data_IF_772895471427
#
_entry.id   IF_772895471427
#
_cell.length_a   1.000
_cell.length_b   1.000
_cell.length_c   1.000
_cell.angle_alpha   90.00
_cell.angle_beta   90.00
_cell.angle_gamma   90.00
#
_symmetry.space_group_name_H-M   'P 1'
#
loop_
_entity.id
_entity.type
_entity.pdbx_description
1 polymer ?
#
# COMPACT_ATOMS: atom_id res chain seq x y z
N UNK A 1 -30.71 67.73 -86.56
CA UNK A 1 -30.13 68.32 -85.12
C UNK A 1 -31.00 67.28 -84.16
N UNK A 2 -33.39 67.23 -84.16
CA UNK A 2 -33.72 66.53 -83.51
C UNK A 2 -33.17 64.89 -83.31
N UNK A 3 -33.22 64.48 -84.29
CA UNK A 3 -32.75 62.92 -84.21
C UNK A 3 -31.07 62.51 -83.81
N UNK A 4 -30.21 63.35 -83.71
CA UNK A 4 -28.72 63.37 -83.29
C UNK A 4 -29.23 63.26 -81.55
N UNK A 5 -29.86 64.33 -81.51
CA UNK A 5 -30.20 64.38 -79.59
C UNK A 5 -30.55 63.40 -79.33
N UNK A 6 -31.63 62.80 -79.76
CA UNK A 6 -32.81 61.52 -79.63
C UNK A 6 -31.72 60.38 -79.29
N UNK A 7 -31.10 59.78 -79.90
CA UNK A 7 -29.90 58.97 -80.38
C UNK A 7 -28.91 59.12 -79.05
N UNK A 8 -28.37 60.12 -78.93
CA UNK A 8 -27.35 60.40 -77.73
C UNK A 8 -28.30 60.24 -76.33
N UNK A 9 -29.04 60.95 -76.19
CA UNK A 9 -29.94 60.46 -75.01
C UNK A 9 -30.66 58.97 -74.63
N UNK A 10 -30.67 58.49 -75.79
CA UNK A 10 -31.11 56.91 -75.59
C UNK A 10 -29.71 56.34 -75.85
N UNK A 11 -28.97 56.25 -76.10
CA UNK A 11 -26.70 56.35 -75.23
C UNK A 11 -26.95 56.44 -73.75
N UNK A 12 -27.29 57.11 -73.43
CA UNK A 12 -26.77 57.70 -71.88
C UNK A 12 -27.85 56.98 -71.05
N UNK A 13 -28.97 56.63 -71.89
CA UNK A 13 -30.14 55.99 -70.76
C UNK A 13 -29.88 54.59 -70.44
N UNK A 14 -29.30 54.06 -71.57
CA UNK A 14 -29.03 52.26 -72.11
C UNK A 14 -27.65 52.26 -71.02
N UNK A 15 -26.43 53.31 -71.31
CA UNK A 15 -25.32 53.05 -70.56
C UNK A 15 -26.34 53.88 -68.95
N UNK A 16 -26.96 54.48 -68.76
CA UNK A 16 -27.17 54.76 -66.93
C UNK A 16 -27.73 53.34 -66.49
N UNK A 17 -28.98 52.67 -67.33
CA UNK A 17 -29.37 51.30 -67.12
C UNK A 17 -28.20 50.07 -67.15
N UNK A 18 -27.27 49.99 -67.79
CA UNK A 18 -25.79 49.09 -67.81
C UNK A 18 -25.34 49.42 -66.55
N UNK A 19 -24.34 50.85 -66.34
CA UNK A 19 -24.39 50.88 -65.12
C UNK A 19 -24.98 50.45 -63.17
N UNK A 20 -26.75 50.52 -63.42
CA UNK A 20 -27.22 50.26 -62.38
C UNK A 20 -27.37 48.73 -62.36
N UNK A 21 -27.12 47.91 -63.51
CA UNK A 21 -27.32 46.27 -63.37
C UNK A 21 -25.90 46.35 -62.74
N UNK A 22 -24.95 46.72 -63.50
CA UNK A 22 -23.90 46.65 -62.86
C UNK A 22 -23.50 46.79 -61.41
N UNK A 23 -23.90 48.01 -60.71
CA UNK A 23 -24.46 48.27 -59.24
C UNK A 23 -24.86 47.02 -58.74
N UNK A 24 -25.98 46.50 -59.28
CA UNK A 24 -26.88 45.52 -58.22
C UNK A 24 -26.28 44.25 -58.25
N UNK A 25 -25.64 43.89 -59.44
CA UNK A 25 -24.41 42.96 -59.63
C UNK A 25 -23.45 42.82 -58.14
N UNK A 26 -22.80 44.07 -58.49
CA UNK A 26 -21.53 43.99 -57.23
C UNK A 26 -22.42 44.10 -55.89
N UNK A 27 -23.71 44.58 -55.56
CA UNK A 27 -24.04 45.30 -54.44
C UNK A 27 -24.30 43.30 -54.02
N UNK A 28 -25.05 42.22 -54.87
CA UNK A 28 -25.39 41.16 -54.47
C UNK A 28 -24.11 40.61 -54.27
N UNK A 29 -22.91 40.31 -54.93
CA UNK A 29 -21.70 39.51 -54.81
C UNK A 29 -20.63 40.13 -53.75
N UNK A 30 -21.20 41.44 -53.32
CA UNK A 30 -20.24 42.08 -51.78
C UNK A 30 -21.52 41.23 -50.60
N UNK A 31 -23.04 40.86 -50.46
CA UNK A 31 -23.85 40.57 -49.92
C UNK A 31 -23.65 39.43 -49.82
N UNK A 32 -23.09 38.68 -50.80
CA UNK A 32 -22.47 37.30 -50.65
C UNK A 32 -21.33 36.71 -50.17
N UNK A 33 -20.20 37.33 -50.35
CA UNK A 33 -19.43 37.57 -49.76
C UNK A 33 -19.19 38.19 -48.19
N UNK A 34 -19.70 39.11 -47.74
CA UNK A 34 -20.79 39.34 -46.31
C UNK A 34 -20.51 38.41 -45.97
N UNK A 35 -21.79 37.61 -46.30
CA UNK A 35 -22.17 36.39 -45.27
C UNK A 35 -21.32 35.25 -45.34
N UNK A 36 -20.54 35.02 -46.24
CA UNK A 36 -19.08 34.34 -46.08
C UNK A 36 -18.48 34.54 -45.15
N UNK A 37 -17.64 35.55 -44.98
CA UNK A 37 -17.03 36.27 -44.08
C UNK A 37 -17.34 36.21 -42.57
N UNK A 38 -18.98 36.56 -42.73
CA UNK A 38 -19.48 35.97 -41.18
C UNK A 38 -19.70 34.63 -40.81
N UNK A 39 -19.97 33.57 -41.62
CA UNK A 39 -19.48 32.48 -41.01
C UNK A 39 -18.37 31.55 -41.19
N UNK A 40 -17.16 32.64 -41.86
CA UNK A 40 -15.92 31.87 -41.16
C UNK A 40 -15.46 32.69 -40.46
N UNK A 41 -15.73 33.98 -39.67
CA UNK A 41 -15.45 34.06 -38.52
C UNK A 41 -16.53 33.28 -37.12
N UNK A 42 -17.47 33.41 -37.67
CA UNK A 42 -18.28 32.16 -36.40
C UNK A 42 -17.66 30.56 -36.50
N UNK A 43 -17.29 30.42 -37.57
CA UNK A 43 -16.33 29.12 -37.30
C UNK A 43 -14.64 29.00 -36.27
N UNK A 44 -14.28 30.10 -37.23
CA UNK A 44 -12.82 30.59 -36.61
C UNK A 44 -12.73 30.67 -34.98
N UNK A 45 -13.97 31.54 -34.75
CA UNK A 45 -14.21 31.77 -33.18
C UNK A 45 -14.90 30.55 -32.49
N UNK A 46 -15.68 29.38 -32.66
CA UNK A 46 -15.59 28.06 -32.33
C UNK A 46 -14.56 27.40 -31.88
N UNK A 47 -13.39 27.17 -33.27
CA UNK A 47 -12.31 26.24 -33.69
C UNK A 47 -11.45 27.44 -32.29
N UNK A 48 -11.10 28.47 -31.83
CA UNK A 48 -10.73 28.80 -31.08
C UNK A 48 -10.81 28.72 -29.11
N UNK A 49 -12.19 28.54 -29.32
CA UNK A 49 -12.47 28.53 -28.02
C UNK A 49 -12.00 27.16 -28.02
N UNK A 50 -12.48 26.12 -28.82
CA UNK A 50 -12.30 24.55 -28.42
C UNK A 50 -10.62 24.08 -28.19
N UNK A 51 -9.99 24.81 -29.28
CA UNK A 51 -8.68 24.52 -28.76
C UNK A 51 -7.81 25.19 -27.50
N UNK A 52 -8.76 26.27 -27.18
CA UNK A 52 -8.22 26.76 -25.48
C UNK A 52 -8.83 25.89 -24.31
N UNK A 53 -10.10 25.27 -24.91
CA UNK A 53 -10.35 24.19 -23.89
C UNK A 53 -9.65 23.05 -23.72
N UNK A 54 -9.25 22.46 -24.59
CA UNK A 54 -8.12 21.65 -24.87
C UNK A 54 -6.71 21.97 -24.52
N UNK A 55 -6.16 22.98 -24.71
CA UNK A 55 -5.20 23.32 -23.82
C UNK A 55 -5.38 23.49 -22.41
N UNK A 56 -6.53 23.87 -21.52
CA UNK A 56 -6.49 23.75 -20.40
C UNK A 56 -6.76 22.49 -19.62
N UNK A 57 -7.28 21.25 -20.40
CA UNK A 57 -7.91 20.35 -20.27
C UNK A 57 -6.35 19.23 -20.58
N UNK A 58 -5.44 19.51 -21.59
CA UNK A 58 -4.17 19.28 -21.29
C UNK A 58 -2.94 19.44 -19.99
N UNK A 59 -3.37 20.62 -19.66
CA UNK A 59 -2.65 21.25 -18.73
C UNK A 59 -3.46 20.76 -17.29
N UNK A 60 -4.28 20.41 -17.20
CA UNK A 60 -4.71 19.51 -16.02
C UNK A 60 -4.37 18.24 -15.93
N UNK A 61 -4.46 17.69 -17.58
CA UNK A 61 -4.06 16.04 -16.98
C UNK A 61 -2.34 16.01 -16.44
N UNK A 62 -1.68 17.13 -17.48
CA UNK A 62 -0.11 17.61 -17.23
C UNK A 62 -0.02 17.04 -16.19
N UNK A 63 -0.33 18.11 -15.06
CA UNK A 63 -0.38 18.06 -13.63
C UNK A 63 -0.72 17.06 -13.28
N UNK A 64 -1.85 16.29 -12.88
CA UNK A 64 -1.90 15.40 -12.40
C UNK A 64 -1.10 13.95 -12.79
N UNK A 65 -0.59 13.82 -13.98
CA UNK A 65 0.08 12.86 -14.25
C UNK A 65 1.70 13.40 -13.59
N UNK A 66 1.80 14.21 -13.69
CA UNK A 66 3.07 14.49 -12.62
C UNK A 66 2.96 13.81 -11.35
N UNK A 67 2.03 14.93 -10.78
CA UNK A 67 1.55 14.27 -9.07
C UNK A 67 1.21 13.05 -9.07
N UNK A 68 0.98 12.17 -9.64
CA UNK A 68 0.77 10.70 -9.81
C UNK A 68 2.33 9.96 -9.87
N UNK A 69 3.17 10.66 -10.60
CA UNK A 69 4.22 10.37 -10.99
C UNK A 69 5.13 9.83 -9.35
N UNK A 70 5.56 11.46 -8.69
CA UNK A 70 5.59 12.06 -7.77
C UNK A 70 4.59 10.84 -6.31
N UNK A 71 3.76 10.66 -6.32
CA UNK A 71 3.31 9.89 -5.18
C UNK A 71 3.93 8.30 -5.81
N UNK A 72 3.54 8.00 -6.75
CA UNK A 72 4.27 6.93 -7.16
C UNK A 72 6.11 6.52 -6.37
N UNK A 73 6.75 7.05 -7.20
CA UNK A 73 8.14 7.54 -6.70
C UNK A 73 8.51 7.86 -5.18
N UNK A 74 7.46 8.13 -4.40
CA UNK A 74 7.47 8.31 -2.90
C UNK A 74 7.01 6.35 -2.75
N UNK A 75 6.09 6.10 -2.77
CA UNK A 75 5.39 4.30 -2.50
C UNK A 75 6.62 3.57 -3.08
N UNK A 76 6.95 3.82 -3.96
CA UNK A 76 8.29 2.62 -4.84
C UNK A 76 9.46 2.99 -3.18
N UNK A 77 10.05 4.31 -2.55
CA UNK A 77 10.72 4.81 -2.13
C UNK A 77 10.64 4.05 -0.67
N UNK A 78 8.90 3.71 -0.03
CA UNK A 78 8.73 3.60 1.15
C UNK A 78 8.95 2.03 0.99
N UNK A 79 8.48 1.63 -0.08
CA UNK A 79 8.65 -0.16 -0.12
C UNK A 79 10.04 -0.37 -0.25
N UNK A 80 10.96 0.08 -0.64
CA UNK A 80 12.26 -0.28 -0.74
C UNK A 80 13.43 -0.27 0.73
N UNK A 81 12.03 1.00 1.88
CA UNK A 81 12.84 0.99 2.55
C UNK A 81 12.22 -0.36 3.35
N UNK A 82 11.02 -0.42 3.58
CA UNK A 82 10.80 -1.76 4.08
C UNK A 82 11.31 -3.06 3.68
N UNK A 83 11.46 -3.01 2.77
CA UNK A 83 12.25 -4.47 2.14
C UNK A 83 13.75 -4.51 2.89
N UNK A 84 14.23 -3.32 2.95
CA UNK A 84 16.03 -3.28 3.74
C UNK A 84 15.59 -3.43 5.18
N UNK A 85 14.41 -2.97 5.49
CA UNK A 85 14.26 -3.19 7.55
C UNK A 85 14.01 -4.38 7.17
N UNK A 86 13.23 -5.72 6.48
CA UNK A 86 12.88 -6.67 6.68
C UNK A 86 14.23 -7.68 6.45
N UNK A 87 15.10 -7.51 5.55
CA UNK A 87 16.25 -7.90 5.46
C UNK A 87 16.85 -7.61 6.89
N UNK A 88 17.26 -6.83 7.30
CA UNK A 88 17.62 -6.41 8.72
C UNK A 88 17.00 -7.71 9.99
N UNK A 89 15.87 -7.25 10.12
CA UNK A 89 15.21 -8.86 10.90
C UNK A 89 15.65 -9.56 10.54
N UNK A 90 14.86 -10.11 9.46
CA UNK A 90 15.36 -11.49 8.61
C UNK A 90 17.02 -11.90 9.49
N UNK A 91 17.71 -11.20 8.86
CA UNK A 91 19.55 -11.41 9.32
C UNK A 91 19.40 -11.94 11.32
N UNK A 92 19.03 -10.72 11.55
CA UNK A 92 19.07 -10.45 12.93
C UNK A 92 18.23 -12.07 13.88
N UNK A 93 17.18 -12.16 13.03
CA UNK A 93 16.47 -13.48 13.58
C UNK A 93 17.33 -14.96 13.69
N UNK A 94 17.98 -14.82 12.10
CA UNK A 94 18.89 -16.02 11.73
C UNK A 94 20.24 -15.88 12.65
N UNK A 95 20.58 -15.21 13.09
CA UNK A 95 21.87 -15.21 13.72
C UNK A 95 21.34 -15.44 14.95
N UNK A 96 19.82 -15.08 15.82
CA UNK A 96 19.56 -15.13 16.81
C UNK A 96 18.96 -17.09 16.91
N UNK A 97 19.02 -17.16 15.73
CA UNK A 97 18.56 -18.88 15.90
C UNK A 97 19.95 -19.64 16.53
N UNK A 98 20.80 -19.14 15.08
CA UNK A 98 22.60 -19.91 15.39
C UNK A 98 22.70 -19.96 16.60
N UNK A 99 22.39 -18.84 17.59
CA UNK A 99 23.17 -18.61 18.93
C UNK A 99 22.54 -19.68 19.73
N UNK A 100 21.18 -19.60 19.50
CA UNK A 100 20.04 -20.88 20.30
C UNK A 100 20.54 -22.43 20.01
N UNK A 101 20.80 -22.46 18.51
CA UNK A 101 21.32 -23.92 18.19
C UNK A 101 22.60 -24.25 19.30
N UNK A 102 23.69 -23.26 18.84
CA UNK A 102 24.88 -23.46 19.35
C UNK A 102 24.53 -23.94 21.50
N UNK A 103 23.65 -22.95 21.96
CA UNK A 103 23.54 -23.19 23.07
C UNK A 103 22.56 -24.36 23.87
N UNK A 104 21.97 -25.15 22.88
CA UNK A 104 21.10 -26.24 22.72
C UNK A 104 21.81 -27.27 22.63
N UNK A 105 23.38 -27.38 21.60
CA UNK A 105 24.57 -28.15 21.48
C UNK A 105 24.90 -28.65 23.10
N UNK A 106 25.64 -27.23 23.29
CA UNK A 106 26.42 -27.01 24.55
C UNK A 106 25.59 -27.57 25.84
N UNK A 107 23.98 -27.45 26.00
CA UNK A 107 23.06 -28.62 26.82
C UNK A 107 23.15 -29.98 26.88
N UNK A 108 22.91 -30.37 25.19
CA UNK A 108 23.02 -31.54 25.14
C UNK A 108 24.45 -32.45 25.38
N UNK A 109 25.60 -31.46 24.89
CA UNK A 109 26.54 -32.50 25.69
C UNK A 109 27.25 -32.18 26.87
N UNK A 110 26.84 -31.25 27.96
CA UNK A 110 26.57 -31.43 29.12
C UNK A 110 26.26 -32.25 29.74
N UNK A 111 24.80 -32.62 29.53
CA UNK A 111 24.00 -33.95 29.91
C UNK A 111 24.47 -34.96 29.22
N UNK A 112 24.74 -35.44 28.47
CA UNK A 112 25.75 -36.58 27.50
C UNK A 112 27.19 -36.86 28.68
N UNK A 113 27.74 -35.27 29.04
CA UNK A 113 28.91 -35.79 30.26
C UNK A 113 28.14 -36.47 31.19
N UNK A 114 27.16 -35.68 31.98
CA UNK A 114 26.44 -36.31 33.08
C UNK A 114 26.72 -37.73 32.84
N UNK A 115 25.48 -37.92 32.23
CA UNK A 115 25.38 -39.46 32.17
C UNK A 115 26.52 -40.00 32.09
N UNK A 116 27.91 -39.84 31.40
CA UNK A 116 28.97 -41.00 31.07
C UNK A 116 29.49 -41.01 32.63
N UNK A 117 29.72 -39.60 33.33
CA UNK A 117 30.21 -39.82 34.61
C UNK A 117 29.32 -40.84 35.68
N UNK A 118 28.30 -40.51 36.02
CA UNK A 118 26.99 -40.98 36.19
C UNK A 118 27.17 -42.88 36.05
N UNK A 119 27.12 -43.02 34.68
CA UNK A 119 27.95 -44.54 34.55
C UNK A 119 29.00 -45.04 35.33
N UNK A 120 30.15 -43.90 34.89
CA UNK A 120 31.82 -44.68 35.29
C UNK A 120 31.60 -44.76 36.71
N UNK A 121 30.63 -43.99 37.73
CA UNK A 121 30.91 -44.27 39.05
C UNK A 121 30.17 -45.34 39.47
N UNK A 122 28.86 -45.69 39.11
CA UNK A 122 28.27 -47.02 39.02
C UNK A 122 29.21 -48.33 38.55
N UNK A 123 29.55 -48.68 37.64
CA UNK A 123 30.93 -49.55 37.65
C UNK A 123 31.45 -49.61 38.19
N UNK A 124 32.54 -49.01 38.95
CA UNK A 124 33.34 -48.94 39.91
C UNK A 124 32.43 -48.85 40.96
N UNK A 125 31.26 -48.74 41.54
CA UNK A 125 31.07 -49.44 42.35
C UNK A 125 30.39 -50.91 42.88
N UNK A 126 30.54 -51.10 41.25
CA UNK A 126 29.78 -52.41 41.21
C UNK A 126 30.96 -53.77 41.06
N UNK A 127 32.39 -53.26 41.00
CA UNK A 127 33.74 -54.09 40.66
C UNK A 127 34.20 -54.85 41.88
N UNK A 128 34.19 -55.83 41.53
CA UNK A 128 34.87 -56.24 43.05
C UNK A 128 36.68 -56.91 42.99
N UNK A 129 37.02 -55.73 43.20
CA UNK A 129 38.53 -55.58 43.96
C UNK A 129 38.65 -54.36 44.90
N UNK A 130 40.15 -54.62 45.69
CA UNK A 130 40.60 -54.23 46.45
C UNK A 130 40.07 -52.39 47.03
N UNK A 131 39.67 -52.64 48.68
CA UNK A 131 39.15 -51.00 49.27
C UNK A 131 40.56 -50.07 49.20
N UNK A 132 41.61 -50.53 48.09
CA UNK A 132 43.15 -49.47 48.36
C UNK A 132 42.47 -48.18 48.40
N UNK A 133 43.14 -47.28 48.88
CA UNK A 133 42.98 -46.09 49.01
C UNK A 133 42.85 -44.96 47.74
N UNK A 134 43.61 -45.67 46.52
CA UNK A 134 43.52 -45.17 45.56
C UNK A 134 42.40 -44.92 44.82
N UNK A 135 41.71 -46.60 45.05
CA UNK A 135 40.24 -46.10 43.94
C UNK A 135 39.21 -45.43 44.74
N UNK A 136 39.06 -45.65 46.03
CA UNK A 136 38.65 -44.30 47.70
C UNK A 136 38.63 -42.84 46.53
N UNK A 137 39.96 -42.27 46.45
CA UNK A 137 40.38 -41.20 45.85
C UNK A 137 39.51 -41.11 44.53
N UNK A 138 39.67 -42.01 43.55
CA UNK A 138 38.84 -41.30 42.14
C UNK A 138 37.78 -41.99 42.37
N UNK A 139 36.72 -42.64 43.25
CA UNK A 139 35.61 -42.41 42.91
C UNK A 139 35.56 -40.68 44.00
N UNK A 140 35.59 -40.31 44.11
CA UNK A 140 35.82 -38.80 45.31
C UNK A 140 35.55 -37.77 44.35
N UNK A 141 36.97 -37.99 43.33
CA UNK A 141 37.24 -37.10 42.31
C UNK A 141 35.91 -37.32 41.21
N UNK A 142 35.71 -38.32 40.49
CA UNK A 142 34.17 -38.31 40.04
C UNK A 142 32.98 -37.96 40.23
N UNK A 143 32.94 -37.81 41.48
CA UNK A 143 31.85 -37.15 42.08
C UNK A 143 31.64 -36.27 42.52
N UNK A 144 32.96 -35.17 42.61
CA UNK A 144 33.32 -34.19 42.80
C UNK A 144 32.49 -33.05 41.12
N UNK A 145 33.30 -33.92 40.19
CA UNK A 145 33.07 -33.39 39.35
C UNK A 145 31.87 -33.80 38.30
N UNK A 146 31.21 -34.71 38.41
CA UNK A 146 29.43 -34.95 38.42
C UNK A 146 29.20 -33.92 38.54
N UNK A 147 29.04 -33.61 40.64
CA UNK A 147 28.24 -32.46 41.04
C UNK A 147 28.36 -31.34 40.28
N UNK A 148 30.09 -30.80 39.77
CA UNK A 148 29.90 -29.60 39.16
C UNK A 148 29.46 -29.76 38.43
N UNK A 149 29.28 -30.27 37.70
CA UNK A 149 28.64 -30.24 36.15
C UNK A 149 26.97 -30.59 36.33
N UNK A 150 26.14 -31.20 37.11
CA UNK A 150 24.73 -30.89 37.57
C UNK A 150 24.50 -29.94 37.79
N UNK A 151 25.20 -29.09 38.97
CA UNK A 151 24.95 -28.08 39.24
C UNK A 151 25.17 -26.65 38.30
N UNK A 152 26.18 -26.92 37.53
CA UNK A 152 26.61 -25.75 35.97
C UNK A 152 24.81 -26.00 35.13
N UNK A 153 24.39 -27.36 34.66
CA UNK A 153 23.29 -27.55 34.36
C UNK A 153 21.85 -26.78 35.10
N UNK A 154 22.08 -27.26 36.45
CA UNK A 154 20.70 -26.60 37.33
C UNK A 154 20.88 -24.99 36.85
N UNK A 155 22.01 -24.62 37.26
CA UNK A 155 22.27 -23.22 37.13
C UNK A 155 21.61 -22.22 35.63
N UNK A 156 22.35 -23.26 34.53
CA UNK A 156 21.72 -22.73 33.60
C UNK A 156 19.75 -22.70 33.50
N UNK A 157 19.15 -23.78 33.96
CA UNK A 157 17.65 -24.12 33.44
C UNK A 157 17.25 -23.13 34.59
N UNK A 158 17.68 -22.78 35.73
CA UNK A 158 17.32 -21.79 36.40
C UNK A 158 17.21 -20.20 35.83
N UNK A 159 18.50 -19.95 35.06
CA UNK A 159 18.15 -18.64 34.55
C UNK A 159 17.70 -18.85 33.22
N UNK A 160 17.11 -20.07 32.51
CA UNK A 160 16.09 -20.11 31.24
C UNK A 160 14.61 -19.76 31.44
N UNK A 161 14.71 -20.18 33.06
CA UNK A 161 13.14 -20.24 33.87
C UNK A 161 13.13 -18.83 34.32
N UNK A 162 13.95 -18.24 34.85
CA UNK A 162 14.26 -16.83 35.04
C UNK A 162 13.79 -15.79 33.88
N UNK A 163 14.50 -16.12 32.78
CA UNK A 163 14.71 -15.22 31.99
C UNK A 163 13.26 -15.02 30.95
N UNK A 164 12.44 -16.82 30.88
CA UNK A 164 10.60 -16.96 30.83
C UNK A 164 10.01 -16.07 31.15
N UNK A 165 9.97 -16.31 32.45
CA UNK A 165 8.80 -15.75 33.24
C UNK A 165 9.38 -13.99 32.79
N UNK A 166 10.34 -13.41 32.79
CA UNK A 166 10.65 -11.86 32.54
C UNK A 166 10.04 -11.88 31.34
N UNK A 167 10.32 -11.88 30.39
CA UNK A 167 9.88 -12.19 29.17
C UNK A 167 7.93 -11.92 28.90
N UNK A 168 7.65 -13.24 29.14
CA UNK A 168 6.18 -13.60 29.72
C UNK A 168 5.63 -12.39 30.58
N UNK A 169 6.01 -11.33 31.79
CA UNK A 169 5.64 -10.42 32.41
C UNK A 169 5.84 -9.33 31.48
N UNK A 170 6.98 -8.78 30.97
CA UNK A 170 7.26 -8.02 29.84
C UNK A 170 6.50 -7.53 29.02
N UNK A 171 5.97 -8.81 28.23
CA UNK A 171 5.12 -8.87 27.21
C UNK A 171 3.33 -9.01 27.47
N UNK A 172 3.32 -9.30 28.47
CA UNK A 172 1.82 -8.63 29.36
C UNK A 172 1.70 -7.13 29.24
N UNK A 173 2.99 -6.36 30.17
CA UNK A 173 2.85 -4.72 30.15
C UNK A 173 2.59 -4.55 29.12
N UNK A 174 3.36 -4.85 27.75
CA UNK A 174 3.30 -4.57 26.16
C UNK A 174 2.10 -3.97 25.47
N UNK A 175 1.45 -5.56 25.96
CA UNK A 175 0.46 -5.59 25.62
C UNK A 175 -1.08 -5.23 25.89
N UNK A 176 -0.77 -4.85 27.18
CA UNK A 176 -1.74 -3.99 28.26
C UNK A 176 -1.54 -2.47 27.25
N UNK A 177 -0.18 -2.06 27.14
CA UNK A 177 0.08 -0.66 27.16
C UNK A 177 -0.36 0.04 25.53
N UNK A 178 -0.59 -1.32 24.50
CA UNK A 178 -0.73 -1.33 23.64
C UNK A 178 -2.37 -1.17 22.82
N UNK A 179 -3.23 -1.69 24.09
CA UNK A 179 -4.64 -2.08 24.23
C UNK A 179 -5.09 -0.71 25.00
N UNK A 180 -4.04 -0.12 25.71
CA UNK A 180 -4.60 1.35 26.36
C UNK A 180 -4.32 2.86 25.45
N UNK A 181 -3.49 2.38 24.65
CA UNK A 181 -3.50 2.58 23.76
C UNK A 181 -4.48 3.13 22.24
N UNK A 182 -4.74 1.71 21.85
CA UNK A 182 -5.59 1.85 21.02
C UNK A 182 -7.28 2.24 21.70
N UNK A 183 -7.46 1.84 22.55
CA UNK A 183 -8.80 2.80 23.74
C UNK A 183 -8.67 4.13 23.66
N UNK A 184 -7.56 4.52 23.93
CA UNK A 184 -7.16 6.09 24.36
C UNK A 184 -7.39 6.82 22.67
N UNK A 185 -6.91 6.40 21.74
CA UNK A 185 -8.00 6.54 20.01
C UNK A 185 -8.34 6.37 19.70
N UNK A 186 -9.11 5.76 20.29
CA UNK A 186 -11.12 5.35 20.37
C UNK A 186 -11.76 6.91 20.80
N UNK A 187 -11.62 7.36 21.97
CA UNK A 187 -12.31 8.17 22.81
C UNK A 187 -11.82 9.45 22.16
N UNK A 188 -10.70 9.85 21.17
CA UNK A 188 -10.16 10.69 20.36
C UNK A 188 -11.09 11.41 19.18
N UNK A 189 -11.70 9.43 18.42
CA UNK A 189 -12.59 10.09 17.11
C UNK A 189 -13.45 10.43 17.01
N UNK A 190 -14.29 10.95 18.18
CA UNK A 190 -15.54 11.67 18.22
C UNK A 190 -15.90 13.34 17.88
N UNK A 191 -14.65 13.60 17.83
CA UNK A 191 -14.48 15.03 17.62
C UNK A 191 -14.93 15.35 16.46
N UNK A 192 -15.25 16.98 16.05
CA UNK A 192 -14.95 17.74 15.12
C UNK A 192 -13.52 18.91 15.34
N UNK A 193 -12.66 17.72 14.60
CA UNK A 193 -11.04 18.43 15.02
C UNK A 193 -10.67 18.43 13.53
N UNK A 194 -9.39 19.16 13.61
CA UNK A 194 -8.67 19.77 11.98
C UNK A 194 -7.81 18.22 11.61
N UNK A 195 -7.52 17.40 12.47
CA UNK A 195 -6.64 15.84 12.51
C UNK A 195 -7.77 14.94 12.97
N UNK A 196 -7.98 14.08 12.01
CA UNK A 196 -8.69 12.69 11.82
C UNK A 196 -7.60 11.90 12.04
N UNK A 197 -8.38 10.21 12.64
CA UNK A 197 -8.01 9.24 13.38
C UNK A 197 -8.80 8.26 12.09
N UNK A 198 -7.50 7.85 11.26
CA UNK A 198 -8.33 6.88 9.57
C UNK A 198 -8.01 5.19 10.90
N UNK A 199 -8.88 4.35 11.42
CA UNK A 199 -8.81 3.50 11.24
C UNK A 199 -8.54 1.66 10.21
N UNK A 200 -7.65 0.79 10.22
CA UNK A 200 -7.73 0.02 8.96
C UNK A 200 -8.80 -0.48 9.25
N UNK A 201 -8.84 -1.08 8.12
CA UNK A 201 -10.68 -1.65 7.55
C UNK A 201 -11.94 -1.29 7.57
N UNK A 202 -11.76 0.28 8.37
CA UNK A 202 -13.13 1.13 8.03
C UNK A 202 -13.29 2.28 6.87
N UNK A 203 -14.68 1.47 6.28
CA UNK A 203 -15.16 2.07 4.48
C UNK A 203 -16.23 3.38 5.30
N UNK A 204 -15.97 4.20 4.43
CA UNK A 204 -16.67 5.40 4.49
C UNK A 204 -17.75 5.11 3.40
N UNK A 205 -18.85 5.18 5.09
CA UNK A 205 -20.01 5.13 4.48
C UNK A 205 -20.84 5.32 3.35
N UNK A 206 -20.39 7.06 3.14
CA UNK A 206 -21.39 8.11 2.75
C UNK A 206 -20.69 7.70 0.93
N UNK A 207 -19.32 7.53 0.86
CA UNK A 207 -19.35 6.57 -0.60
C UNK A 207 -20.21 5.62 -0.94
N UNK A 208 -20.62 4.56 -0.07
CA UNK A 208 -22.05 3.66 -0.48
C UNK A 208 -23.33 4.49 -0.49
N UNK A 209 -23.11 5.08 0.21
CA UNK A 209 -24.80 5.84 -0.09
C UNK A 209 -24.56 6.52 -1.56
N UNK A 210 -23.80 7.10 -1.80
CA UNK A 210 -23.78 7.95 -3.23
C UNK A 210 -23.64 7.13 -4.28
N UNK A 211 -23.34 5.84 -4.11
CA UNK A 211 -23.09 4.90 -4.97
C UNK A 211 -24.80 4.03 -4.97
N UNK A 212 -25.24 3.56 -4.38
CA UNK A 212 -26.40 2.89 -4.09
C UNK A 212 -28.00 4.04 -4.65
N UNK A 213 -27.54 5.08 -4.16
CA UNK A 213 -28.77 6.33 -4.68
C UNK A 213 -28.69 6.67 -6.13
N UNK A 214 -26.88 6.54 -6.72
CA UNK A 214 -27.25 6.40 -8.00
C UNK A 214 -27.65 5.19 -8.89
N UNK A 215 -27.65 4.16 -8.13
CA UNK A 215 -28.07 2.81 -8.83
C UNK A 215 -29.59 2.81 -8.73
N UNK A 216 -30.55 3.91 -7.95
CA UNK A 216 -31.70 3.43 -7.94
C UNK A 216 -32.05 2.11 -7.15
N UNK A 217 -31.26 1.76 -6.16
CA UNK A 217 -31.99 0.74 -5.85
C UNK A 217 -32.98 1.15 -4.43
N UNK A 218 -33.94 0.46 -4.18
CA UNK A 218 -34.75 -0.15 -3.17
C UNK A 218 -34.05 0.01 -1.41
N UNK A 219 -34.66 0.99 -0.95
CA UNK A 219 -33.91 1.15 0.09
C UNK A 219 -32.15 1.46 0.27
N UNK A 220 -31.94 2.06 -0.39
CA UNK A 220 -30.41 2.49 -0.68
C UNK A 220 -29.88 2.99 0.09
N UNK A 221 -30.31 3.46 1.54
CA UNK A 221 -29.30 3.89 2.35
C UNK A 221 -28.74 2.27 3.16
N UNK A 222 -30.06 1.46 3.57
CA UNK A 222 -29.95 0.19 4.04
C UNK A 222 -29.12 -1.41 3.44
N UNK A 223 -28.95 -0.90 1.74
CA UNK A 223 -28.34 -1.60 1.30
C UNK A 223 -26.85 -1.16 1.10
N UNK A 224 -26.59 0.13 1.63
CA UNK A 224 -25.60 0.79 1.73
C UNK A 224 -24.52 0.62 3.12
N UNK A 225 -25.30 0.93 3.87
CA UNK A 225 -25.16 -0.11 5.32
C UNK A 225 -24.40 -1.15 5.27
N UNK A 226 -25.50 -2.13 4.69
CA UNK A 226 -24.98 -3.59 4.28
C UNK A 226 -23.79 -3.40 3.17
N UNK A 227 -23.78 -3.48 2.31
CA UNK A 227 -22.24 -3.53 1.97
C UNK A 227 -21.34 -2.62 2.45
N UNK A 228 -21.02 -1.81 3.14
CA UNK A 228 -19.61 -1.31 3.63
C UNK A 228 -19.73 -2.39 4.84
N UNK A 229 -20.97 -2.65 5.89
CA UNK A 229 -20.25 -3.70 6.69
C UNK A 229 -19.79 -4.70 6.14
N UNK A 230 -20.61 -5.55 5.12
CA UNK A 230 -19.33 -6.59 4.42
C UNK A 230 -18.55 -6.74 4.15
N UNK A 231 -18.10 -5.55 3.49
CA UNK A 231 -16.94 -5.42 2.83
C UNK A 231 -15.90 -5.05 4.09
N UNK A 232 -15.92 -4.26 5.43
CA UNK A 232 -15.40 -4.02 6.37
C UNK A 232 -14.75 -5.43 7.00
N UNK A 233 -16.44 -6.09 7.31
CA UNK A 233 -15.74 -7.47 7.47
C UNK A 233 -14.75 -8.59 7.10
N UNK A 234 -15.16 -8.36 5.56
CA UNK A 234 -14.12 -9.20 4.48
C UNK A 234 -12.44 -8.51 4.67
N UNK A 235 -12.49 -7.15 4.36
CA UNK A 235 -11.21 -6.38 5.17
C UNK A 235 -10.36 -6.76 6.48
N UNK A 236 -11.42 -7.09 7.32
CA UNK A 236 -10.93 -7.01 8.45
C UNK A 236 -10.59 -8.87 8.81
N UNK A 237 -10.66 -9.59 7.76
CA UNK A 237 -10.24 -11.20 7.99
C UNK A 237 -8.97 -11.45 6.97
N UNK A 238 -8.28 -11.77 7.70
CA UNK A 238 -6.34 -11.61 7.60
C UNK A 238 -6.66 -13.14 6.30
N UNK A 239 -7.69 -13.59 6.60
CA UNK A 239 -7.48 -15.10 5.54
C UNK A 239 -8.46 -14.57 4.51
N UNK A 240 -8.91 -13.00 3.93
CA UNK A 240 -9.59 -12.68 3.33
C UNK A 240 -8.39 -12.66 1.93
N UNK A 241 -8.79 -13.05 0.72
CA UNK A 241 -8.07 -13.22 -0.33
C UNK A 241 -8.43 -12.28 -1.70
N UNK A 242 -8.35 -10.99 -1.61
CA UNK A 242 -9.83 -10.54 -2.73
C UNK A 242 -9.32 -10.81 -4.37
N UNK A 243 -7.65 -10.96 -4.48
CA UNK A 243 -7.25 -11.56 -5.85
C UNK A 243 -7.16 -12.61 -6.38
N UNK A 244 -7.96 -13.03 -7.36
CA UNK A 244 -7.26 -14.73 -7.67
C UNK A 244 -6.56 -14.72 -8.93
N UNK A 245 -5.07 -15.28 -8.25
CA UNK A 245 -3.72 -15.81 -9.05
C UNK A 245 -4.67 -16.50 -10.32
N UNK A 246 -4.55 -16.21 -11.09
CA UNK A 246 -4.79 -16.80 -12.78
C UNK A 246 -3.94 -17.38 -13.25
N UNK A 247 -3.71 -18.71 -13.37
CA UNK A 247 -1.96 -18.99 -13.93
C UNK A 247 -2.69 -19.30 -15.64
N UNK A 248 -2.09 -18.37 -16.26
CA UNK A 248 -1.95 -18.82 -17.76
C UNK A 248 -0.70 -19.22 -18.30
N UNK A 249 -0.51 -20.14 -18.79
CA UNK A 249 0.45 -21.34 -19.89
C UNK A 249 1.47 -21.86 -18.47
N UNK A 250 0.68 -21.89 -17.41
CA UNK A 250 2.08 -22.52 -16.18
C UNK A 250 2.71 -21.78 -15.75
N UNK A 251 2.49 -19.72 -15.28
CA UNK A 251 3.29 -19.10 -14.85
C UNK A 251 1.95 -18.02 -14.26
N UNK A 252 2.53 -17.97 -12.80
CA UNK A 252 1.50 -17.33 -11.87
C UNK A 252 2.14 -16.03 -12.28
N UNK A 253 0.92 -14.87 -12.63
CA UNK A 253 0.93 -13.82 -12.80
C UNK A 253 0.27 -12.78 -11.81
N UNK A 254 1.39 -12.44 -10.77
CA UNK A 254 1.41 -11.76 -9.26
C UNK A 254 1.17 -10.31 -10.00
#
# INVERSE_FOLDING_TARGET
>A
MQQLARRHSQKIIDENQKLRSDLEAKMNDLDVRSKQLDEIAAKSDYDRRSLEQEKQKNAIKSSHLKLATLEQQKADENVLKLVEEQKREKHAALKKILMLEQQLDAKQKLELEIQQLKGKLKVMEHMPGDEDSASKNKINELSEALQEKIDELDGMESLNQTLVIKESKSNIELQEARKELENGLLDLSGGQTHIGIKRMGELDLKAFSKACQKERTENAEVTAAFLCSKWEAEIKNPDWHPFRVVTIDGKEMV
#
